data_IF_552584901755
#
_entry.id   IF_552584901755
#
_cell.length_a   1.000
_cell.length_b   1.000
_cell.length_c   1.000
_cell.angle_alpha   90.00
_cell.angle_beta   90.00
_cell.angle_gamma   90.00
#
_symmetry.space_group_name_H-M   'P 1'
#
loop_
_entity.id
_entity.type
_entity.pdbx_description
1 polymer ?
#
# COMPACT_ATOMS: atom_id res chain seq x y z
N UNK A 1 15.91 -10.63 19.03
CA UNK A 1 14.54 -11.46 18.56
C UNK A 1 14.84 -13.13 17.61
N UNK A 2 14.23 -14.13 18.04
CA UNK A 2 14.26 -15.26 17.74
C UNK A 2 13.06 -15.23 16.74
N UNK A 3 13.10 -15.85 15.81
CA UNK A 3 11.34 -15.71 14.98
C UNK A 3 11.62 -16.84 14.21
N UNK A 4 10.28 -17.62 13.62
CA UNK A 4 9.83 -18.58 13.23
C UNK A 4 8.35 -18.33 11.91
N UNK A 5 8.55 -18.36 10.78
CA UNK A 5 7.98 -17.95 9.75
C UNK A 5 6.44 -19.34 9.75
N UNK A 6 5.63 -19.30 9.39
CA UNK A 6 4.45 -19.92 9.10
C UNK A 6 3.93 -19.86 8.03
N UNK A 7 4.25 -19.95 7.30
CA UNK A 7 3.54 -20.07 5.64
C UNK A 7 1.92 -20.41 5.48
N UNK A 8 0.79 -19.94 5.51
CA UNK A 8 -0.26 -20.90 5.32
C UNK A 8 -1.11 -20.46 4.24
N UNK A 9 -0.36 -19.67 3.46
CA UNK A 9 -0.73 -19.39 1.61
C UNK A 9 -1.53 -17.94 1.77
N UNK A 10 -2.05 -17.69 0.79
CA UNK A 10 -3.04 -16.91 0.79
C UNK A 10 -4.42 -16.72 -0.51
N UNK A 11 -4.51 -17.80 -0.65
CA UNK A 11 -5.46 -18.21 -1.29
C UNK A 11 -6.46 -18.48 -0.82
N UNK A 12 -7.94 -18.49 -1.71
CA UNK A 12 -9.15 -19.30 -0.72
C UNK A 12 -9.27 -20.76 -0.72
N UNK A 13 -8.64 -21.06 -1.45
CA UNK A 13 -7.90 -22.74 -0.96
C UNK A 13 -7.35 -22.94 0.75
N UNK A 14 -6.37 -22.18 0.46
CA UNK A 14 -5.79 -22.15 1.78
C UNK A 14 -6.38 -21.57 2.97
N UNK A 15 -7.69 -20.90 3.15
CA UNK A 15 -8.05 -20.55 4.40
C UNK A 15 -8.79 -21.50 5.01
N UNK A 16 -9.09 -22.68 4.71
CA UNK A 16 -9.60 -23.70 5.73
C UNK A 16 -8.89 -24.16 6.85
N UNK A 17 -7.25 -23.92 6.53
CA UNK A 17 -5.96 -24.45 7.61
C UNK A 17 -5.62 -23.15 8.38
N UNK A 18 -6.00 -22.17 8.38
CA UNK A 18 -5.89 -20.89 9.34
C UNK A 18 -6.27 -20.78 10.53
N UNK A 19 -7.52 -21.46 10.40
CA UNK A 19 -7.93 -21.46 11.82
C UNK A 19 -7.36 -22.49 12.93
N UNK A 20 -7.06 -23.36 12.55
CA UNK A 20 -6.07 -24.64 12.70
C UNK A 20 -5.19 -24.31 13.17
N UNK A 21 -4.58 -23.74 12.27
CA UNK A 21 -2.98 -23.61 12.39
C UNK A 21 -2.53 -22.24 13.73
N UNK A 22 -3.66 -20.95 13.56
CA UNK A 22 -3.10 -20.30 14.68
C UNK A 22 -3.86 -20.84 16.12
N UNK A 23 -4.37 -21.78 15.95
CA UNK A 23 -4.99 -22.31 17.46
C UNK A 23 -3.71 -23.50 17.95
N UNK A 24 -3.41 -24.30 16.72
CA UNK A 24 -1.78 -24.78 16.88
C UNK A 24 -0.88 -24.66 17.35
N UNK A 25 -0.63 -22.93 16.93
CA UNK A 25 0.52 -22.16 17.06
C UNK A 25 0.49 -21.64 18.63
N UNK A 26 -0.90 -21.33 18.86
CA UNK A 26 -1.07 -20.36 20.10
C UNK A 26 -1.39 -21.63 21.47
N UNK A 27 -1.63 -22.89 21.25
CA UNK A 27 -1.78 -23.89 22.25
C UNK A 27 -0.22 -24.54 22.52
N UNK A 28 0.40 -24.13 21.40
CA UNK A 28 2.12 -24.70 22.25
C UNK A 28 2.40 -23.70 23.45
N UNK A 29 2.07 -22.40 23.31
CA UNK A 29 2.56 -21.66 24.25
C UNK A 29 4.46 -21.13 24.45
N UNK A 30 4.70 -21.56 23.34
CA UNK A 30 6.33 -21.44 22.80
C UNK A 30 6.63 -19.75 21.85
N UNK A 31 5.63 -19.26 21.69
CA UNK A 31 5.86 -17.98 21.71
C UNK A 31 5.44 -16.56 22.58
N UNK A 32 6.52 -15.92 22.45
CA UNK A 32 6.15 -14.58 23.38
C UNK A 32 5.16 -13.63 22.56
N UNK A 33 5.12 -13.51 21.56
CA UNK A 33 3.93 -13.07 20.66
C UNK A 33 3.82 -13.73 19.33
N UNK A 34 2.72 -13.60 18.88
CA UNK A 34 2.13 -14.88 17.60
C UNK A 34 1.90 -13.45 16.64
N UNK A 35 2.70 -12.73 15.52
CA UNK A 35 2.24 -11.90 14.94
C UNK A 35 1.26 -12.64 13.44
N UNK A 36 0.21 -12.04 13.19
CA UNK A 36 -0.68 -12.12 11.82
C UNK A 36 -1.23 -11.21 11.20
N UNK A 37 -1.00 -11.53 9.73
CA UNK A 37 -1.39 -10.29 8.56
C UNK A 37 -2.01 -11.36 7.78
N UNK A 38 -2.72 -11.16 7.21
CA UNK A 38 -3.15 -9.59 6.25
C UNK A 38 -4.75 -9.16 7.10
N UNK A 39 -5.54 -8.32 5.88
CA UNK A 39 -6.44 -7.73 6.02
C UNK A 39 -7.97 -9.28 6.02
N UNK A 40 -7.00 -10.66 5.60
CA UNK A 40 -8.26 -11.60 5.65
C UNK A 40 -8.21 -12.38 6.95
N UNK A 41 -7.57 -11.71 7.92
CA UNK A 41 -7.34 -12.60 9.50
C UNK A 41 -8.07 -12.31 10.61
N UNK A 42 -9.17 -11.29 10.51
CA UNK A 42 -9.40 -10.74 11.80
C UNK A 42 -11.02 -11.66 12.58
N UNK A 43 -11.48 -12.60 11.75
CA UNK A 43 -11.91 -13.12 12.17
C UNK A 43 -11.70 -14.23 12.71
N UNK A 44 -10.09 -15.22 11.82
CA UNK A 44 -9.74 -16.14 12.27
C UNK A 44 -9.01 -15.91 13.62
N UNK A 45 -8.60 -14.45 14.13
CA UNK A 45 -7.50 -13.80 15.16
C UNK A 45 -8.35 -14.23 16.20
N UNK A 46 -9.38 -13.54 16.34
CA UNK A 46 -10.15 -12.98 17.02
C UNK A 46 -11.16 -14.36 18.04
N UNK A 47 -11.46 -15.44 16.77
CA UNK A 47 -11.62 -16.69 17.90
C UNK A 47 -10.36 -17.05 18.53
N UNK A 48 -9.36 -17.49 17.93
CA UNK A 48 -8.03 -18.14 18.66
C UNK A 48 -7.50 -17.21 19.37
N UNK A 49 -7.43 -15.61 19.85
CA UNK A 49 -7.29 -15.00 20.89
C UNK A 49 -8.20 -14.94 22.22
N UNK A 50 -9.62 -14.75 21.61
CA UNK A 50 -10.78 -15.06 22.89
C UNK A 50 -10.23 -16.66 23.79
N UNK A 51 -9.49 -17.70 22.81
CA UNK A 51 -9.27 -19.14 23.53
C UNK A 51 -8.23 -19.11 23.85
N UNK A 52 -7.14 -18.29 23.90
CA UNK A 52 -5.48 -18.57 24.04
C UNK A 52 -6.09 -16.77 25.06
N UNK A 53 -6.59 -16.24 25.96
CA UNK A 53 -5.97 -14.88 26.22
C UNK A 53 -4.83 -14.32 27.07
N UNK A 54 -3.92 -15.50 27.43
CA UNK A 54 -2.54 -15.68 28.06
C UNK A 54 -1.18 -15.23 26.89
N UNK A 55 -2.03 -15.93 25.19
CA UNK A 55 -0.68 -15.33 24.54
C UNK A 55 -0.99 -14.11 24.13
N UNK A 56 -0.19 -13.86 23.67
CA UNK A 56 -0.27 -12.18 22.93
C UNK A 56 0.07 -12.35 21.65
N UNK A 57 -1.14 -11.55 20.60
CA UNK A 57 -1.18 -11.19 19.15
C UNK A 57 -0.91 -9.98 18.89
N UNK A 58 -0.01 -9.92 17.71
CA UNK A 58 -0.25 -8.71 16.92
C UNK A 58 -0.68 -8.48 15.53
N UNK A 59 -1.55 -8.22 15.21
CA UNK A 59 -2.14 -7.92 13.97
C UNK A 59 -1.98 -6.83 13.14
N UNK A 60 -1.51 -6.62 11.75
CA UNK A 60 -1.46 -5.36 10.78
C UNK A 60 -2.74 -5.64 9.60
N UNK A 61 -2.75 -4.16 9.07
CA UNK A 61 -3.94 -4.04 8.21
C UNK A 61 -5.15 -4.59 8.69
N UNK A 62 -5.48 -4.32 10.09
CA UNK A 62 -6.68 -4.27 10.34
C UNK A 62 -7.18 -3.66 11.65
N UNK A 63 -7.98 -3.40 12.08
CA UNK A 63 -8.89 -2.40 13.06
C UNK A 63 -9.92 -2.97 13.46
N UNK A 64 -10.64 -4.42 12.76
CA UNK A 64 -11.97 -4.62 12.90
C UNK A 64 -12.39 -5.06 14.26
N UNK A 65 -11.80 -5.67 15.44
CA UNK A 65 -11.78 -6.23 16.41
C UNK A 65 -10.84 -5.42 17.57
N UNK A 66 -10.84 -4.28 17.44
CA UNK A 66 -9.66 -3.50 18.62
C UNK A 66 -10.46 -3.46 20.20
N UNK A 67 -10.12 -3.80 20.62
CA UNK A 67 -10.58 -3.35 22.27
C UNK A 67 -10.88 -5.00 22.31
N UNK A 68 -11.86 -6.09 21.32
CA UNK A 68 -12.62 -6.94 22.23
C UNK A 68 -11.52 -8.24 22.23
N UNK A 69 -10.27 -8.39 22.19
CA UNK A 69 -9.47 -9.08 23.11
C UNK A 69 -7.77 -7.97 23.82
N UNK A 70 -8.07 -8.21 24.98
CA UNK A 70 -6.86 -7.15 25.87
C UNK A 70 -5.57 -8.06 25.58
N UNK A 71 -5.18 -8.66 24.70
CA UNK A 71 -4.09 -9.89 24.61
C UNK A 71 -3.72 -9.54 23.01
N UNK A 72 -4.45 -8.70 21.96
CA UNK A 72 -3.83 -7.88 21.00
C UNK A 72 -3.69 -7.04 20.50
N UNK A 73 -2.43 -6.43 19.75
CA UNK A 73 -2.24 -5.02 19.42
C UNK A 73 -2.63 -5.00 18.09
N UNK A 74 -3.43 -3.99 17.37
CA UNK A 74 -3.96 -3.89 16.06
C UNK A 74 -2.37 -2.49 15.05
N UNK A 75 -1.91 -3.11 14.24
CA UNK A 75 -1.39 -2.12 13.69
C UNK A 75 -2.09 -1.75 12.40
N UNK A 76 -2.55 -0.46 12.01
CA UNK A 76 -2.72 0.28 10.93
C UNK A 76 -2.26 1.21 10.29
N UNK A 77 -2.32 1.90 8.96
CA UNK A 77 -1.12 2.18 8.22
C UNK A 77 -2.64 3.16 7.76
N UNK A 78 -1.86 5.18 7.45
CA UNK A 78 -2.45 6.06 6.84
C UNK A 78 -2.07 5.85 5.21
N UNK A 79 -2.32 4.98 4.57
CA UNK A 79 -1.78 4.26 3.27
C UNK A 79 -2.54 5.86 2.52
N UNK A 80 -3.53 6.34 2.77
CA UNK A 80 -4.19 7.33 1.96
C UNK A 80 -3.31 8.72 2.25
N UNK A 81 -2.28 8.86 3.45
CA UNK A 81 -1.20 9.64 3.35
C UNK A 81 0.06 9.56 1.89
N UNK A 82 -0.05 8.58 2.22
CA UNK A 82 0.92 7.90 1.46
C UNK A 82 0.79 8.19 0.08
N UNK A 83 -0.52 7.32 -0.37
CA UNK A 83 -1.68 7.78 -1.70
C UNK A 83 -1.27 9.11 -2.29
N UNK A 84 -1.54 9.99 -1.32
CA UNK A 84 -1.62 11.52 -1.46
C UNK A 84 -0.15 11.86 -2.05
N UNK A 85 1.36 11.43 -1.92
CA UNK A 85 2.46 12.12 -2.05
C UNK A 85 2.24 11.25 -3.86
N UNK A 86 2.36 10.00 -3.40
CA UNK A 86 2.31 9.62 -4.50
C UNK A 86 1.36 10.12 -5.72
N UNK A 87 0.24 10.15 -5.65
CA UNK A 87 -0.43 11.28 -6.40
C UNK A 87 0.21 12.73 -6.87
N UNK A 88 0.40 13.32 -6.41
CA UNK A 88 1.62 14.41 -6.11
C UNK A 88 2.43 14.19 -7.40
N UNK A 89 3.55 13.30 -6.69
CA UNK A 89 4.50 12.56 -7.55
C UNK A 89 3.85 12.55 -9.24
N UNK A 90 2.82 11.49 -8.98
CA UNK A 90 2.41 10.70 -10.90
C UNK A 90 1.94 12.49 -11.59
N UNK A 91 1.10 13.14 -10.86
CA UNK A 91 0.46 14.18 -11.79
C UNK A 91 1.52 15.08 -12.25
N UNK A 92 2.78 15.06 -11.35
CA UNK A 92 4.32 16.05 -11.32
C UNK A 92 4.83 15.21 -12.80
N UNK A 93 5.25 14.22 -12.73
CA UNK A 93 6.09 13.30 -13.49
C UNK A 93 4.55 13.12 -14.55
N UNK A 94 3.41 13.25 -14.85
CA UNK A 94 2.91 12.60 -16.28
C UNK A 94 3.16 13.78 -17.29
N UNK A 95 2.95 15.42 -16.67
CA UNK A 95 3.79 16.49 -17.53
C UNK A 95 4.84 16.61 -17.95
N UNK A 96 6.14 16.28 -17.58
CA UNK A 96 7.23 16.11 -17.87
C UNK A 96 7.64 15.12 -19.12
N UNK A 97 6.64 15.88 -20.42
CA UNK A 97 6.77 15.24 -22.16
C UNK A 97 8.25 15.23 -22.03
N UNK A 98 9.14 15.59 -21.95
CA UNK A 98 10.36 15.79 -22.26
C UNK A 98 11.45 14.43 -21.64
N UNK A 99 10.79 13.52 -20.85
CA UNK A 99 11.51 12.26 -19.70
C UNK A 99 10.80 11.22 -21.09
N UNK A 100 11.61 10.55 -21.52
CA UNK A 100 11.26 9.04 -21.85
C UNK A 100 9.55 8.71 -22.06
N UNK A 101 9.18 8.03 -22.40
CA UNK A 101 7.85 6.99 -22.04
C UNK A 101 7.01 7.92 -21.03
N UNK A 102 6.55 9.55 -20.88
CA UNK A 102 5.85 10.21 -20.89
C UNK A 102 5.12 10.64 -22.28
N UNK A 103 4.02 10.83 -22.47
CA UNK A 103 2.79 11.53 -23.33
C UNK A 103 2.72 12.70 -23.05
N UNK A 104 1.40 12.91 -23.95
CA UNK A 104 0.81 14.78 -24.08
C UNK A 104 -0.61 14.55 -23.15
N UNK A 105 -1.18 13.34 -23.25
CA UNK A 105 -2.25 13.25 -22.69
C UNK A 105 -2.62 13.20 -21.33
N UNK A 106 -2.03 13.33 -20.44
CA UNK A 106 -1.93 13.09 -18.68
C UNK A 106 -2.71 12.53 -18.49
N UNK A 107 -2.69 10.98 -18.38
CA UNK A 107 -3.48 9.53 -17.99
C UNK A 107 -2.56 9.07 -16.73
N UNK A 108 -2.89 8.53 -16.01
CA UNK A 108 -1.98 7.99 -14.98
C UNK A 108 -2.83 6.49 -14.55
N UNK A 109 -2.52 5.02 -13.89
CA UNK A 109 -3.06 4.35 -14.29
C UNK A 109 -2.78 3.73 -12.55
N UNK A 110 -4.15 3.17 -12.54
CA UNK A 110 -4.06 2.72 -11.14
C UNK A 110 -4.58 0.91 -10.78
N UNK A 111 -3.76 0.44 -10.54
CA UNK A 111 -3.72 -1.03 -10.81
C UNK A 111 -3.81 -1.56 -9.25
N UNK A 112 -5.04 -1.55 -8.70
CA UNK A 112 -5.53 -1.96 -7.19
C UNK A 112 -5.36 -3.87 -7.09
N UNK A 113 -5.35 -4.02 -6.48
CA UNK A 113 -5.68 -5.85 -6.00
C UNK A 113 -7.07 -6.16 -5.45
N UNK A 114 -7.68 -6.31 -4.36
CA UNK A 114 -8.96 -6.63 -4.31
C UNK A 114 -9.82 -5.33 -3.22
N UNK A 115 -10.82 -4.79 -4.49
CA UNK A 115 -11.20 -4.53 -3.45
C UNK A 115 -11.65 -3.99 -2.02
N UNK A 116 -11.39 -3.33 -1.87
CA UNK A 116 -11.53 -3.59 -0.22
C UNK A 116 -11.27 -2.14 0.81
N UNK A 117 -11.71 -1.82 1.86
CA UNK A 117 -11.43 -0.32 2.10
C UNK A 117 -9.83 0.12 2.37
N UNK A 118 -9.15 -1.17 2.66
CA UNK A 118 -7.62 -0.67 2.51
C UNK A 118 -7.05 0.16 1.55
N UNK A 119 -7.28 -1.12 -0.02
CA UNK A 119 -7.47 -0.65 -1.37
C UNK A 119 -7.60 0.98 -1.38
N UNK A 120 -8.95 1.11 -1.92
CA UNK A 120 -9.29 2.22 -1.40
C UNK A 120 -9.26 2.99 -0.93
N UNK A 121 -8.47 3.38 -0.27
CA UNK A 121 -7.77 4.14 1.14
C UNK A 121 -6.59 4.80 0.51
N UNK A 122 -5.36 3.80 -0.21
CA UNK A 122 -4.39 3.80 -1.20
C UNK A 122 -5.37 5.08 -2.29
N UNK A 123 -6.29 4.39 -3.29
CA UNK A 123 -6.45 5.19 -4.46
C UNK A 123 -7.68 6.65 -3.89
N UNK A 124 -7.96 6.64 -2.83
CA UNK A 124 -8.58 7.72 -2.20
C UNK A 124 -7.48 9.00 -2.11
N UNK A 125 -6.16 8.43 -1.40
CA UNK A 125 -5.06 9.79 -1.11
C UNK A 125 -4.58 9.93 -2.52
N UNK A 126 -4.38 8.80 -3.24
CA UNK A 126 -3.94 8.77 -4.72
C UNK A 126 -4.89 10.13 -6.13
N UNK A 127 -5.88 9.46 -5.88
CA UNK A 127 -6.96 10.53 -6.48
C UNK A 127 -6.99 12.15 -6.36
N UNK A 128 -6.84 12.29 -4.80
CA UNK A 128 -6.98 13.72 -3.96
C UNK A 128 -5.43 13.96 -4.30
N UNK A 129 -4.25 13.50 -4.33
CA UNK A 129 -2.87 13.71 -4.50
C UNK A 129 -2.66 14.68 -5.91
N UNK A 130 -3.69 13.46 -7.20
CA UNK A 130 -3.66 13.94 -8.28
C UNK A 130 -4.03 15.04 -8.44
N UNK A 131 -5.73 15.18 -8.16
CA UNK A 131 -6.27 16.29 -8.19
C UNK A 131 -6.09 17.97 -7.97
N UNK A 132 -5.18 17.59 -6.71
CA UNK A 132 -5.03 18.81 -5.96
C UNK A 132 -3.69 19.37 -6.70
N UNK A 133 -3.04 18.77 -7.21
CA UNK A 133 -1.51 18.94 -8.36
C UNK A 133 -1.94 19.70 -9.39
N UNK A 134 -2.73 18.66 -10.52
CA UNK A 134 -2.80 18.89 -11.58
C UNK A 134 -4.45 18.40 -11.79
N UNK A 135 -5.70 19.39 -12.04
CA UNK A 135 -7.36 18.63 -12.09
C UNK A 135 -7.17 17.99 -13.53
N UNK A 136 -6.54 18.36 -14.34
CA UNK A 136 -6.27 18.15 -15.76
C UNK A 136 -6.40 16.52 -15.90
N UNK A 137 -5.34 16.44 -15.02
CA UNK A 137 -4.40 14.81 -14.95
C UNK A 137 -6.15 13.64 -15.18
N UNK A 138 -6.49 12.40 -15.59
CA UNK A 138 -6.91 11.40 -15.51
C UNK A 138 -6.27 10.07 -14.67
N UNK A 139 -7.03 9.45 -14.38
CA UNK A 139 -6.67 8.01 -14.06
C UNK A 139 -7.96 6.79 -13.96
N UNK A 140 -6.96 6.19 -14.69
CA UNK A 140 -7.37 4.84 -15.37
C UNK A 140 -7.32 3.72 -13.80
N UNK A 141 -8.13 3.44 -13.61
CA UNK A 141 -8.94 2.54 -12.43
C UNK A 141 -8.38 0.86 -12.73
N UNK A 142 -8.44 0.37 -12.10
CA UNK A 142 -8.74 -1.02 -12.67
C UNK A 142 -8.22 -2.13 -10.80
N UNK A 143 -8.86 -2.74 -10.90
CA UNK A 143 -8.93 -4.08 -9.50
C UNK A 143 -9.11 -5.26 -10.16
N UNK A 144 -7.56 -5.68 -10.07
CA UNK A 144 -7.45 -7.43 -10.17
C UNK A 144 -8.32 -8.52 -9.47
N UNK A 145 -9.11 -7.74 -8.28
CA UNK A 145 -9.41 -8.85 -7.77
C UNK A 145 -8.78 -10.36 -7.67
N UNK A 146 -7.35 -9.79 -6.93
CA UNK A 146 -6.40 -11.01 -6.72
C UNK A 146 -5.16 -10.25 -5.88
N UNK A 147 -4.03 -10.45 -5.54
CA UNK A 147 -2.53 -10.25 -5.11
C UNK A 147 -1.37 -10.80 -6.02
N UNK A 148 -1.94 -12.29 -6.44
CA UNK A 148 -1.50 -12.88 -7.08
C UNK A 148 -1.41 -13.09 -8.49
N UNK A 149 -2.21 -12.87 -9.12
CA UNK A 149 -2.60 -12.95 -10.22
C UNK A 149 -1.77 -11.72 -11.18
N UNK A 150 -0.32 -12.52 -11.31
CA UNK A 150 0.30 -11.20 -12.17
C UNK A 150 0.21 -11.06 -13.77
N UNK A 151 -0.59 -12.18 -14.56
CA UNK A 151 -0.92 -12.09 -15.46
C UNK A 151 -1.66 -11.43 -16.10
N UNK A 152 -3.17 -11.47 -15.27
CA UNK A 152 -4.35 -10.15 -15.49
C UNK A 152 -3.60 -9.11 -15.06
N UNK A 153 -3.16 -8.49 -13.97
CA UNK A 153 -2.69 -6.89 -14.05
C UNK A 153 -1.62 -6.71 -14.95
N UNK A 154 -1.16 -7.63 -16.16
CA UNK A 154 -0.37 -7.28 -16.80
C UNK A 154 -1.20 -6.80 -18.13
N UNK A 155 -2.14 -7.78 -18.23
CA UNK A 155 -3.05 -7.48 -19.69
C UNK A 155 -3.69 -6.43 -19.25
N UNK A 156 -4.52 -6.28 -18.25
CA UNK A 156 -5.04 -4.65 -17.24
C UNK A 156 -3.92 -3.22 -17.96
N UNK A 157 -2.57 -3.59 -17.56
CA UNK A 157 -1.46 -2.71 -17.90
C UNK A 157 -1.37 -2.16 -19.43
N UNK A 158 -1.59 -3.75 -19.99
CA UNK A 158 -1.03 -3.75 -21.45
C UNK A 158 -2.61 -2.29 -22.13
N UNK A 159 -3.80 -2.75 -21.51
CA UNK A 159 -4.92 -2.16 -21.95
C UNK A 159 -5.11 -0.57 -21.91
N UNK A 160 -4.71 -0.31 -20.50
CA UNK A 160 -4.17 0.92 -20.09
C UNK A 160 -3.52 1.90 -20.85
N UNK A 161 -2.18 1.11 -21.14
CA UNK A 161 -1.07 2.06 -21.98
C UNK A 161 -1.53 2.18 -23.37
N UNK A 162 -2.42 1.26 -23.94
CA UNK A 162 -2.45 1.35 -25.27
C UNK A 162 -3.92 1.81 -25.75
N UNK A 163 -5.05 1.67 -24.88
CA UNK A 163 -6.75 2.50 -25.14
C UNK A 163 -6.54 3.55 -24.38
N UNK A 164 -5.80 3.87 -23.36
CA UNK A 164 -6.21 5.18 -23.02
C UNK A 164 -4.79 5.93 -22.47
N UNK A 165 -3.77 5.60 -23.48
CA UNK A 165 -2.21 6.44 -23.06
C UNK A 165 -2.10 7.15 -21.75
N UNK A 166 -2.37 5.71 -20.59
CA UNK A 166 -1.33 5.46 -19.69
C UNK A 166 0.29 6.03 -19.90
N UNK A 167 0.62 7.01 -19.24
CA UNK A 167 2.39 7.09 -19.08
C UNK A 167 2.44 6.71 -17.92
N UNK A 168 1.86 6.50 -16.69
CA UNK A 168 2.51 6.09 -15.45
C UNK A 168 1.48 5.28 -14.39
N UNK A 169 2.22 4.34 -14.40
CA UNK A 169 1.02 2.73 -13.92
C UNK A 169 1.85 2.84 -12.23
N UNK A 170 0.83 2.95 -11.18
CA UNK A 170 0.47 2.67 -9.79
C UNK A 170 0.39 1.39 -9.25
N UNK A 171 1.26 0.12 -9.48
CA UNK A 171 0.28 -1.18 -8.74
C UNK A 171 0.50 -1.32 -7.53
N UNK A 172 -1.00 -0.83 -6.65
CA UNK A 172 -1.13 -1.39 -5.67
C UNK A 172 -2.25 -2.98 -5.41
N UNK A 173 -1.59 -3.42 -5.65
CA UNK A 173 -2.00 -5.31 -5.73
C UNK A 173 -0.76 -6.24 -5.52
N UNK A 174 -0.25 -5.77 -4.24
CA UNK A 174 0.92 -7.10 -3.90
C UNK A 174 1.36 -7.47 -4.94
N UNK A 175 1.77 -8.95 -5.43
CA UNK A 175 2.31 -9.69 -6.31
C UNK A 175 1.71 -9.09 -7.56
N UNK A 176 0.52 -9.31 -7.58
CA UNK A 176 -0.16 -8.68 -8.71
C UNK A 176 0.63 -7.79 -9.51
N UNK A 177 0.53 -6.56 -8.60
CA UNK A 177 0.92 -5.21 -8.87
C UNK A 177 1.94 -5.04 -9.55
N UNK A 178 2.83 -5.72 -10.03
CA UNK A 178 4.40 -6.74 -10.22
C UNK A 178 4.13 -6.55 -11.82
N UNK A 179 2.71 -7.13 -12.19
CA UNK A 179 2.27 -7.16 -13.79
C UNK A 179 2.62 -5.80 -14.39
N UNK A 180 1.74 -4.62 -13.99
CA UNK A 180 1.68 -3.49 -14.10
C UNK A 180 3.34 -2.98 -14.55
N UNK A 181 4.08 -3.41 -13.66
CA UNK A 181 5.56 -3.12 -14.12
C UNK A 181 6.02 -3.86 -15.43
N UNK A 182 5.64 -4.99 -15.40
CA UNK A 182 5.54 -6.03 -17.13
C UNK A 182 5.02 -5.43 -18.10
N UNK A 183 3.93 -4.39 -17.80
CA UNK A 183 3.15 -4.04 -18.96
C UNK A 183 4.25 -2.85 -18.95
N UNK A 184 4.31 -1.64 -18.16
CA UNK A 184 5.54 -0.91 -18.93
C UNK A 184 6.69 -0.84 -19.41
N UNK A 185 7.37 -2.22 -18.60
CA UNK A 185 8.40 -2.77 -19.53
C UNK A 185 8.34 -2.96 -20.57
N UNK A 186 7.67 -3.68 -21.05
CA UNK A 186 7.29 -4.92 -22.32
C UNK A 186 6.93 -3.43 -23.62
N UNK A 187 6.38 -2.53 -23.19
CA UNK A 187 5.82 -1.55 -24.43
C UNK A 187 7.07 -0.40 -24.47
N UNK A 188 7.27 0.01 -23.42
CA UNK A 188 8.39 0.92 -23.25
C UNK A 188 7.87 2.26 -23.35
N UNK A 189 6.50 2.19 -23.26
CA UNK A 189 5.43 3.80 -23.41
C UNK A 189 4.57 4.42 -22.35
N UNK A 190 5.45 3.34 -20.93
CA UNK A 190 4.61 4.01 -19.66
C UNK A 190 6.39 3.47 -18.53
N UNK A 191 5.91 4.86 -17.50
CA UNK A 191 6.35 4.06 -16.47
C UNK A 191 5.85 3.18 -14.94
N UNK A 192 6.67 2.94 -14.21
CA UNK A 192 5.41 2.34 -13.14
C UNK A 192 6.05 2.95 -11.72
N UNK A 193 5.40 2.86 -10.92
CA UNK A 193 5.18 3.23 -9.37
C UNK A 193 5.47 1.95 -8.17
N UNK A 194 6.00 1.62 -8.02
CA UNK A 194 6.00 0.73 -6.98
C UNK A 194 5.36 0.61 -5.74
N UNK A 195 5.16 -0.53 -4.39
CA UNK A 195 4.52 -0.39 -3.81
C UNK A 195 4.74 -0.91 -2.55
N UNK A 196 4.12 -0.94 -0.94
CA UNK A 196 4.77 -1.66 0.10
C UNK A 196 6.38 -1.48 0.03
N UNK A 197 7.49 -1.85 -0.72
CA UNK A 197 8.67 -1.72 -0.44
C UNK A 197 9.58 -1.28 -1.76
N UNK A 198 10.40 -0.69 -1.68
CA UNK A 198 11.42 -0.10 -2.74
C UNK A 198 11.90 -1.03 -3.50
N UNK A 199 10.65 -1.01 -4.60
CA UNK A 199 10.58 -2.06 -5.53
C UNK A 199 11.47 -2.02 -6.82
N UNK A 200 12.59 -0.88 -7.00
CA UNK A 200 13.52 -0.81 -7.25
C UNK A 200 14.97 -2.11 -6.90
N UNK A 201 14.24 -2.56 -5.69
CA UNK A 201 15.18 -3.26 -5.23
C UNK A 201 14.68 -4.57 -4.75
N UNK A 202 13.41 -4.95 -5.57
CA UNK A 202 12.89 -6.30 -5.51
C UNK A 202 12.49 -6.41 -7.06
N UNK A 203 12.29 -5.84 -7.88
CA UNK A 203 12.64 -6.10 -9.41
C UNK A 203 13.50 -6.58 -10.04
N UNK A 204 12.94 -7.65 -10.94
CA UNK A 204 14.07 -7.65 -11.69
C UNK A 204 14.49 -6.15 -12.59
N UNK A 205 15.64 -6.42 -12.63
CA UNK A 205 16.21 -5.09 -13.15
C UNK A 205 15.67 -4.09 -14.32
N UNK A 206 15.03 -5.30 -15.87
CA UNK A 206 14.09 -4.24 -16.92
C UNK A 206 13.05 -3.38 -15.59
N UNK A 207 12.39 -4.29 -14.97
CA UNK A 207 11.04 -3.33 -14.38
C UNK A 207 11.85 -2.64 -13.20
N UNK A 208 12.84 -2.66 -12.19
CA UNK A 208 13.68 -1.69 -11.62
C UNK A 208 13.97 -0.58 -12.64
N UNK A 209 14.25 -0.68 -13.90
CA UNK A 209 15.04 0.66 -14.64
C UNK A 209 13.72 1.31 -14.80
N UNK A 210 12.50 0.60 -15.18
CA UNK A 210 11.17 1.76 -15.21
C UNK A 210 10.65 1.84 -14.26
N UNK A 211 10.94 2.12 -12.70
CA UNK A 211 10.52 2.11 -11.54
C UNK A 211 10.69 3.40 -10.97
N UNK A 212 10.18 4.67 -11.02
CA UNK A 212 10.12 5.83 -11.08
C UNK A 212 10.30 6.52 -9.25
N UNK A 213 10.20 5.47 -8.49
CA UNK A 213 9.77 5.78 -6.68
C UNK A 213 9.08 4.31 -6.45
N UNK A 214 9.12 4.42 -5.26
CA UNK A 214 7.64 3.56 -4.41
C UNK A 214 7.05 3.92 -3.34
N UNK A 215 5.96 3.80 -3.44
CA UNK A 215 4.80 4.34 -1.72
C UNK A 215 5.45 3.06 -0.89
N UNK A 216 6.30 3.74 0.43
CA UNK A 216 6.47 2.29 1.24
C UNK A 216 5.38 2.49 2.09
N UNK A 217 5.31 1.08 2.94
CA UNK A 217 4.25 0.41 3.79
C UNK A 217 5.29 -0.19 4.58
N UNK A 218 5.88 0.78 6.04
CA UNK A 218 6.94 -0.30 6.55
C UNK A 218 6.73 -1.03 7.82
N UNK A 219 6.06 -2.15 7.22
CA UNK A 219 5.66 -2.91 7.95
C UNK A 219 6.81 -3.39 9.13
N UNK A 220 7.62 -4.20 8.38
CA UNK A 220 9.08 -4.21 9.11
C UNK A 220 9.68 -3.48 10.24
N UNK A 221 9.71 -2.33 9.94
CA UNK A 221 9.93 -1.53 10.87
C UNK A 221 8.78 -1.13 11.55
N UNK A 222 7.75 -0.75 11.74
CA UNK A 222 6.32 -1.41 12.28
C UNK A 222 6.25 -2.64 13.59
N UNK A 223 6.85 -3.36 12.82
CA UNK A 223 7.19 -4.84 13.92
C UNK A 223 8.35 -4.19 14.56
N UNK A 224 9.44 -3.66 14.08
CA UNK A 224 10.61 -3.60 14.84
C UNK A 224 10.15 -2.77 16.12
N UNK A 225 9.66 -1.53 15.54
CA UNK A 225 9.31 -0.65 16.80
C UNK A 225 8.58 -1.12 17.83
N UNK A 226 7.48 -1.70 17.39
CA UNK A 226 6.63 -2.66 18.37
C UNK A 226 7.51 -3.39 19.87
N UNK A 227 8.38 -4.28 18.88
CA UNK A 227 9.65 -4.88 20.25
C UNK A 227 10.21 -3.63 20.56
N UNK A 228 10.58 -2.20 20.41
CA UNK A 228 11.23 -1.86 21.00
C UNK A 228 10.79 -0.79 21.89
N UNK A 229 9.83 -0.57 21.64
CA UNK A 229 8.16 -0.34 22.82
C UNK A 229 8.58 -1.06 23.91
N UNK A 230 8.07 -2.04 23.26
CA UNK A 230 7.72 -3.54 24.53
C UNK A 230 9.07 -3.80 25.14
N UNK A 231 10.09 -3.96 25.05
CA UNK A 231 11.43 -3.95 25.43
C UNK A 231 11.70 -2.72 26.56
N UNK A 232 11.12 -1.50 26.00
CA UNK A 232 10.87 -0.29 27.03
C UNK A 232 10.30 0.16 28.05
N UNK A 233 9.45 -1.06 28.18
CA UNK A 233 8.20 -1.05 29.26
C UNK A 233 6.93 -0.46 28.49
N UNK A 234 6.55 -0.50 27.28
CA UNK A 234 5.51 -0.10 26.61
C UNK A 234 4.88 -0.85 26.01
N UNK A 235 2.85 -0.89 26.33
CA UNK A 235 2.77 -2.02 25.55
C UNK A 235 1.24 -1.48 25.24
N UNK A 236 0.95 -2.24 24.16
CA UNK A 236 -0.62 -0.98 23.08
C UNK A 236 -1.60 -2.34 23.16
N UNK A 237 -1.61 -3.26 24.19
CA UNK A 237 -2.08 -4.29 23.73
C UNK A 237 -3.44 -4.05 24.22
N UNK A 238 -4.55 -4.29 23.74
CA UNK A 238 -5.90 -3.98 23.70
C UNK A 238 -6.48 -2.83 22.30
N UNK A 239 -5.40 -2.26 22.26
CA UNK A 239 -5.43 -0.88 21.11
C UNK A 239 -4.76 -0.89 20.27
N UNK A 240 -5.45 -0.27 18.99
CA UNK A 240 -4.84 0.40 17.65
C UNK A 240 -3.40 0.92 18.04
N UNK A 241 -2.64 0.96 16.83
CA UNK A 241 -1.60 2.16 16.77
C UNK A 241 -1.65 2.22 14.76
N UNK A 242 -2.02 3.48 14.70
CA UNK A 242 -2.22 3.76 13.46
C UNK A 242 -1.17 4.56 12.92
N UNK A 243 -0.30 4.32 11.87
CA UNK A 243 1.02 4.78 11.59
C UNK A 243 0.66 5.38 10.53
N UNK A 244 0.85 6.73 10.34
CA UNK A 244 1.26 7.38 9.42
C UNK A 244 2.83 7.95 9.04
N UNK A 245 2.59 9.42 8.36
CA UNK A 245 4.37 9.43 7.85
C UNK A 245 5.07 10.34 9.26
N UNK A 246 4.11 10.52 10.24
CA UNK A 246 4.78 11.03 11.30
C UNK A 246 5.72 10.08 11.93
N UNK A 247 4.99 8.33 12.08
CA UNK A 247 5.40 7.57 12.65
C UNK A 247 6.53 6.93 12.22
N UNK A 248 6.70 7.30 10.79
CA UNK A 248 7.25 6.44 9.78
C UNK A 248 6.80 5.37 9.47
N UNK A 249 5.45 4.94 9.91
CA UNK A 249 4.76 3.97 9.05
C UNK A 249 4.77 3.94 7.47
N UNK A 250 4.57 5.10 6.94
CA UNK A 250 4.59 5.03 5.37
C UNK A 250 5.56 5.94 4.97
N UNK A 251 5.69 6.35 3.83
CA UNK A 251 6.77 6.80 2.97
C UNK A 251 6.56 7.22 1.36
N UNK A 252 7.62 7.52 1.12
CA UNK A 252 7.89 7.40 -0.23
C UNK A 252 9.20 7.48 -0.66
N UNK A 253 9.66 6.78 -1.41
CA UNK A 253 11.02 6.59 -1.99
C UNK A 253 11.96 7.43 -2.73
N UNK A 254 12.78 8.55 -1.91
CA UNK A 254 13.23 9.68 -2.63
C UNK A 254 14.56 9.66 -3.23
N UNK A 255 15.01 8.49 -3.46
CA UNK A 255 16.60 8.33 -3.75
C UNK A 255 16.87 7.52 -5.05
N UNK A 256 17.96 7.45 -5.40
CA UNK A 256 17.70 6.73 -7.11
C UNK A 256 16.97 6.92 -8.08
N UNK A 257 15.94 6.48 -9.38
CA UNK A 257 15.30 6.81 -9.97
C UNK A 257 14.36 7.80 -9.63
N UNK A 258 14.37 8.69 -8.24
CA UNK A 258 13.61 8.97 -8.11
C UNK A 258 14.40 10.20 -8.71
N UNK A 259 15.32 10.54 -7.79
CA UNK A 259 16.25 11.60 -7.71
C UNK A 259 17.38 12.04 -8.99
N UNK A 260 16.72 10.70 -9.72
CA UNK A 260 17.68 10.75 -11.07
C UNK A 260 16.67 11.46 -12.56
N UNK A 261 15.26 10.65 -12.29
CA UNK A 261 14.45 11.23 -13.33
C UNK A 261 13.62 12.11 -13.08
N UNK A 262 13.33 12.27 -11.51
CA UNK A 262 12.37 13.67 -11.38
C UNK A 262 13.44 14.99 -11.41
N UNK A 263 12.71 15.99 -11.88
CA UNK A 263 13.11 17.19 -12.06
C UNK A 263 12.87 17.94 -10.68
N UNK A 264 14.23 18.66 -10.47
CA UNK A 264 14.18 19.12 -9.05
C UNK A 264 13.26 19.88 -8.32
N UNK A 265 12.35 20.60 -9.34
CA UNK A 265 10.99 21.16 -9.17
C UNK A 265 9.83 20.28 -8.28
N UNK A 266 10.20 18.94 -9.31
CA UNK A 266 9.06 17.76 -8.64
C UNK A 266 9.17 17.38 -7.63
N UNK A 267 10.89 16.63 -7.31
CA UNK A 267 11.61 16.48 -5.75
C UNK A 267 10.48 17.79 -4.98
N UNK A 268 11.38 18.95 -5.20
CA UNK A 268 10.48 20.27 -3.73
C UNK A 268 9.18 19.63 -3.67
N UNK A 269 8.22 20.10 -4.89
CA UNK A 269 6.96 20.05 -4.49
C UNK A 269 6.99 18.71 -3.67
N UNK A 270 6.77 17.28 -3.97
CA UNK A 270 6.90 16.19 -3.20
C UNK A 270 7.32 16.06 -1.63
N UNK A 271 8.08 16.62 -1.33
CA UNK A 271 8.55 17.03 -0.34
C UNK A 271 8.02 18.43 0.50
N UNK A 272 7.53 18.99 0.24
CA UNK A 272 6.65 20.18 0.69
C UNK A 272 5.46 19.15 0.57
N UNK A 273 5.08 18.57 -0.29
CA UNK A 273 3.59 18.06 -0.03
C UNK A 273 3.66 17.09 1.22
N UNK A 274 4.71 16.24 1.95
CA UNK A 274 5.09 15.32 2.76
C UNK A 274 5.18 15.98 3.85
N UNK A 275 5.76 17.14 3.74
CA UNK A 275 6.10 18.49 5.21
C UNK A 275 4.07 19.08 5.44
N UNK A 276 3.70 19.27 4.48
CA UNK A 276 1.81 19.52 5.04
C UNK A 276 1.32 18.85 5.33
N UNK A 277 1.56 17.30 5.34
CA UNK A 277 0.62 16.41 5.50
C UNK A 277 1.02 15.89 6.79
N UNK A 278 2.47 15.81 7.09
CA UNK A 278 2.86 15.42 8.45
C UNK A 278 2.99 16.37 9.49
N UNK A 279 2.03 18.16 9.13
CA UNK A 279 2.09 18.98 9.94
C UNK A 279 0.55 19.53 10.21
N UNK A 280 -0.23 18.79 9.46
CA UNK A 280 -1.59 18.64 9.18
C UNK A 280 -2.48 19.89 8.22
N UNK A 281 -1.65 20.65 7.76
CA UNK A 281 -1.84 21.67 7.19
C UNK A 281 -3.21 21.32 5.58
N UNK A 282 -2.36 19.42 5.04
CA UNK A 282 -2.81 18.86 4.09
C UNK A 282 -3.43 18.03 4.98
N UNK A 283 -4.73 17.82 5.04
CA UNK A 283 -5.61 16.33 5.30
C UNK A 283 -6.18 15.52 4.57
N UNK A 284 -5.29 14.46 4.30
CA UNK A 284 -5.99 13.77 3.38
C UNK A 284 -7.47 12.78 3.67
N UNK A 285 -8.08 12.95 2.96
CA UNK A 285 -9.61 12.21 3.53
C UNK A 285 -9.08 10.32 3.58
N UNK A 286 -9.66 9.60 3.87
CA UNK A 286 -9.67 8.59 4.26
C UNK A 286 -11.10 7.25 4.17
N UNK A 287 -10.71 6.09 3.10
CA UNK A 287 -12.14 5.50 2.70
C UNK A 287 -11.93 4.61 4.15
N UNK A 288 -11.21 4.61 4.70
CA UNK A 288 -11.21 3.62 6.51
C UNK A 288 -12.50 4.33 6.85
N UNK A 289 -13.98 3.54 7.10
CA UNK A 289 -14.94 4.42 7.81
C UNK A 289 -15.59 5.74 7.16
N UNK A 290 -15.63 5.68 6.06
CA UNK A 290 -16.14 6.70 4.89
C UNK A 290 -17.36 5.97 4.61
N UNK A 291 -18.35 6.67 5.07
CA UNK A 291 -19.71 6.34 4.47
C UNK A 291 -20.80 6.80 3.23
N UNK A 292 -20.17 8.20 2.93
CA UNK A 292 -19.82 9.47 2.50
C UNK A 292 -19.63 8.52 0.70
N UNK A 293 -18.95 8.13 0.35
CA UNK A 293 -18.58 7.39 -0.91
C UNK A 293 -17.81 8.34 -2.01
N UNK A 294 -17.14 8.74 -0.85
CA UNK A 294 -16.21 9.67 -1.47
C UNK A 294 -15.10 9.53 -2.20
N UNK A 295 -14.32 8.74 -2.08
CA UNK A 295 -13.00 7.80 -3.12
C UNK A 295 -14.31 7.21 -4.44
N UNK A 296 -15.07 6.26 -4.24
CA UNK A 296 -15.73 6.11 -5.44
C UNK A 296 -16.79 7.04 -6.37
N UNK A 297 -17.07 8.25 -5.60
CA UNK A 297 -17.16 9.59 -6.32
C UNK A 297 -16.14 10.51 -6.85
N UNK A 298 -15.02 10.45 -6.63
CA UNK A 298 -13.85 11.09 -6.91
C UNK A 298 -13.30 10.29 -8.11
N UNK A 299 -13.26 8.76 -8.08
CA UNK A 299 -12.88 7.95 -8.89
C UNK A 299 -13.56 8.43 -10.35
N UNK A 300 -14.84 7.79 -10.26
CA UNK A 300 -15.60 8.29 -11.08
C UNK A 300 -15.61 9.16 -11.88
N UNK A 301 -15.01 10.68 -11.14
CA UNK A 301 -15.24 12.06 -11.52
C UNK A 301 -13.58 12.56 -12.42
N UNK A 302 -12.86 11.24 -11.95
CA UNK A 302 -11.40 11.24 -12.74
C UNK A 302 -11.35 10.49 -13.68
N UNK A 303 -11.78 9.04 -13.85
CA UNK A 303 -11.92 8.71 -15.26
C UNK A 303 -11.48 9.35 -16.42
N UNK A 304 -10.55 9.06 -17.24
CA UNK A 304 -10.19 9.34 -18.37
C UNK A 304 -11.79 9.28 -20.11
#
# INVERSE_FOLDING_TARGET
ITYKTIEMGGTDADQPKWQETLDEVAQTGEYDLIICGTYQMPDFLKETATNYPDQKFLIYDDNTYVGDNQNVVNLTYRQNDMGYLIGVFAALMTSETDLNNINAEKVVGFIGGIDSPVINDFLYGFLTGVKDTDAEVKVDTRYVNSYVDTATAKEMGLAMINDNNVDIIWGVAGLSGNGGAEAASETGKAWFIGVDSDQELTLPDDQAAITLTSGLKNIDQSLIWLFDEWDAGRTYWGKEVNLGLVEGGVGIVTDKNFATYAPQAVQEKVLEAEAKVRDGEIQVPSAIGDETDGVIKLRDEMQP
#
